data_IF_983885504117
#
_entry.id   IF_983885504117
#
_cell.length_a   1.000
_cell.length_b   1.000
_cell.length_c   1.000
_cell.angle_alpha   90.00
_cell.angle_beta   90.00
_cell.angle_gamma   90.00
#
_symmetry.space_group_name_H-M   'P 1'
#
loop_
_entity.id
_entity.type
_entity.pdbx_description
1 polymer ?
#
# COMPACT_ATOMS: atom_id res chain seq x y z
N UNK A 1 13.11 -14.75 8.37
CA UNK A 1 11.76 -14.00 8.80
C UNK A 1 12.58 -12.66 9.52
N UNK A 2 11.89 -11.60 9.09
CA UNK A 2 12.52 -10.95 10.10
C UNK A 2 11.21 -9.29 10.32
N UNK A 3 10.67 -10.41 11.64
CA UNK A 3 9.20 -9.41 12.36
C UNK A 3 9.44 -8.09 12.34
N UNK A 4 10.98 -7.44 12.50
CA UNK A 4 11.28 -6.13 12.98
C UNK A 4 12.03 -5.46 12.26
N UNK A 5 11.84 -6.04 10.92
CA UNK A 5 12.98 -5.09 9.64
C UNK A 5 11.79 -3.80 9.60
N UNK A 6 12.83 -2.62 9.42
CA UNK A 6 12.00 -1.48 8.85
C UNK A 6 10.81 -1.21 7.84
N UNK A 7 11.99 -2.00 6.97
CA UNK A 7 11.21 -2.00 6.01
C UNK A 7 9.95 -2.11 5.81
N UNK A 8 8.82 -1.79 4.58
CA UNK A 8 7.67 -2.51 4.79
C UNK A 8 7.24 -3.96 4.33
N UNK A 9 6.60 -4.65 5.00
CA UNK A 9 6.41 -5.85 4.55
C UNK A 9 5.72 -6.24 3.22
N UNK A 10 6.09 -7.82 2.90
CA UNK A 10 6.16 -7.81 1.67
C UNK A 10 5.08 -9.32 2.09
N UNK A 11 4.98 -10.24 2.96
CA UNK A 11 4.29 -11.23 2.81
C UNK A 11 3.04 -11.36 4.63
N UNK A 12 2.39 -11.94 4.13
CA UNK A 12 1.77 -12.03 5.28
C UNK A 12 1.78 -12.58 6.40
N UNK A 13 3.04 -13.51 6.32
CA UNK A 13 3.52 -13.83 7.19
C UNK A 13 4.39 -13.15 8.65
N UNK A 14 4.62 -12.07 7.86
CA UNK A 14 5.51 -11.23 8.28
C UNK A 14 5.06 -10.12 9.30
N UNK A 15 3.47 -9.96 9.19
CA UNK A 15 2.65 -8.82 9.96
C UNK A 15 2.69 -9.50 11.66
N UNK A 16 1.93 -8.21 12.29
CA UNK A 16 1.74 -8.49 13.86
C UNK A 16 0.57 -7.72 13.28
N UNK A 17 -0.82 -8.81 14.21
CA UNK A 17 -1.90 -8.66 14.27
C UNK A 17 -2.57 -7.26 13.52
N UNK A 18 -2.25 -8.26 11.98
CA UNK A 18 -3.43 -6.89 10.78
C UNK A 18 -4.14 -8.16 10.37
N UNK A 19 -4.85 -9.07 10.94
CA UNK A 19 -5.90 -9.68 10.57
C UNK A 19 -7.29 -8.75 10.12
N UNK A 20 -7.53 -7.78 11.49
CA UNK A 20 -8.70 -7.14 10.87
C UNK A 20 -8.44 -6.18 9.81
N UNK A 21 -7.17 -5.18 10.17
CA UNK A 21 -7.16 -4.63 8.62
C UNK A 21 -7.21 -5.00 7.21
N UNK A 22 -6.54 -6.52 7.38
CA UNK A 22 -6.28 -7.04 6.17
C UNK A 22 -8.18 -6.97 5.67
N UNK A 23 -8.77 -7.66 6.62
CA UNK A 23 -10.16 -8.31 6.22
C UNK A 23 -10.96 -7.27 5.75
N UNK A 24 -10.48 -6.43 6.37
CA UNK A 24 -11.25 -4.88 5.66
C UNK A 24 -10.74 -4.50 4.86
N UNK A 25 -9.71 -4.44 3.95
CA UNK A 25 -9.17 -3.99 2.94
C UNK A 25 -9.71 -4.78 1.65
N UNK A 26 -9.66 -6.21 2.05
CA UNK A 26 -10.03 -7.43 1.06
C UNK A 26 -11.59 -7.20 0.99
N UNK A 27 -12.66 -6.80 2.10
CA UNK A 27 -13.88 -6.57 1.44
C UNK A 27 -14.16 -5.11 0.93
N UNK A 28 -13.50 -4.08 1.18
CA UNK A 28 -13.56 -2.72 0.56
C UNK A 28 -12.94 -2.99 -1.29
N UNK A 29 -11.87 -3.34 -1.48
CA UNK A 29 -11.46 -3.50 -2.91
C UNK A 29 -12.71 -4.52 -3.29
N UNK A 30 -13.54 -6.01 -2.95
CA UNK A 30 -14.13 -6.23 -3.56
C UNK A 30 -15.55 -5.53 -3.97
N UNK A 31 -15.79 -4.45 -2.93
CA UNK A 31 -17.12 -3.39 -3.17
C UNK A 31 -16.73 -2.28 -3.67
N UNK A 32 -15.69 -1.87 -3.56
CA UNK A 32 -15.84 -0.20 -4.32
C UNK A 32 -14.96 0.15 -4.47
N UNK A 33 -15.02 1.33 -5.96
CA UNK A 33 -14.19 1.59 -7.27
C UNK A 33 -12.92 2.32 -6.57
N UNK A 34 -13.47 2.79 -5.34
CA UNK A 34 -11.95 3.41 -4.75
C UNK A 34 -11.88 2.84 -3.19
N UNK A 35 -10.56 3.08 -2.66
CA UNK A 35 -10.90 2.52 -1.27
C UNK A 35 -9.59 3.50 -0.47
N UNK A 36 -9.94 4.10 -0.04
CA UNK A 36 -8.64 5.28 1.56
C UNK A 36 -8.37 4.53 2.50
N UNK A 37 -7.19 4.24 2.90
CA UNK A 37 -6.28 3.40 4.13
C UNK A 37 -5.69 4.75 4.81
N UNK A 38 -6.49 5.25 5.93
CA UNK A 38 -5.79 5.72 6.93
C UNK A 38 -5.19 5.89 8.00
N UNK A 39 -4.58 6.55 8.96
CA UNK A 39 -4.14 6.31 9.92
C UNK A 39 -2.86 7.38 9.98
N UNK A 40 -2.24 6.82 11.80
CA UNK A 40 -1.06 7.69 11.47
C UNK A 40 0.03 7.07 11.23
N UNK A 41 1.48 8.36 11.12
CA UNK A 41 2.87 7.73 10.32
C UNK A 41 3.07 6.65 11.28
N UNK A 42 3.29 6.02 10.13
CA UNK A 42 4.51 4.38 10.76
C UNK A 42 3.61 3.43 11.63
N UNK A 43 2.25 3.51 11.20
CA UNK A 43 1.21 2.40 12.02
C UNK A 43 1.08 1.13 10.31
N UNK A 44 2.30 1.18 9.29
CA UNK A 44 2.06 -0.07 8.69
C UNK A 44 1.33 -0.05 7.48
N UNK A 45 0.31 1.29 7.21
CA UNK A 45 -0.24 1.06 6.03
C UNK A 45 0.30 0.64 4.96
N UNK A 46 1.70 1.43 4.47
CA UNK A 46 2.25 0.56 3.05
C UNK A 46 2.20 -0.93 3.12
N UNK A 47 3.05 -1.18 4.01
CA UNK A 47 2.61 -2.86 4.62
C UNK A 47 1.59 -3.61 4.00
N UNK A 48 0.77 -2.98 4.71
CA UNK A 48 -0.57 -3.75 4.21
C UNK A 48 -1.19 -3.61 3.11
N UNK A 49 -0.72 -2.36 2.11
CA UNK A 49 -1.17 -2.30 0.78
C UNK A 49 -0.11 -3.35 0.03
N UNK A 50 1.27 -3.09 0.44
CA UNK A 50 2.51 -3.75 -0.31
C UNK A 50 1.90 -5.58 -0.26
N UNK A 51 1.66 -5.66 1.07
CA UNK A 51 1.31 -7.21 0.91
C UNK A 51 0.21 -7.22 0.68
N UNK A 52 -0.57 -7.14 0.89
CA UNK A 52 -1.68 -7.55 -0.13
C UNK A 52 -1.60 -7.19 -1.67
N UNK A 53 -1.38 -6.61 -2.11
CA UNK A 53 -1.05 -6.52 -3.25
C UNK A 53 -0.05 -7.81 -4.18
N UNK A 54 0.62 -8.23 -3.54
CA UNK A 54 1.45 -8.95 -3.89
C UNK A 54 1.14 -10.47 -3.02
N UNK A 55 0.17 -10.68 -2.62
CA UNK A 55 -0.67 -11.71 -1.90
C UNK A 55 -1.57 -12.23 -2.97
N UNK A 56 -2.53 -10.94 -3.34
CA UNK A 56 -3.43 -11.03 -4.35
C UNK A 56 -3.12 -11.71 -5.71
N UNK A 57 -2.01 -11.30 -6.02
CA UNK A 57 -1.41 -11.48 -7.57
C UNK A 57 -2.51 -10.95 -8.57
N UNK A 58 -2.74 -9.71 -8.56
CA UNK A 58 -3.62 -8.89 -9.28
C UNK A 58 -2.54 -8.47 -9.89
N UNK A 59 -2.88 -7.64 -11.07
CA UNK A 59 -1.88 -6.74 -11.48
C UNK A 59 -2.05 -5.59 -10.84
N UNK A 60 -1.22 -4.77 -10.45
CA UNK A 60 -1.00 -3.12 -9.76
C UNK A 60 -0.07 -2.21 -10.61
N UNK A 61 -0.44 -1.04 -10.30
CA UNK A 61 0.86 -0.11 -10.50
C UNK A 61 0.70 0.62 -8.95
N UNK A 62 1.80 0.70 -8.74
CA UNK A 62 2.35 1.21 -7.51
C UNK A 62 2.87 2.62 -7.80
N UNK A 63 2.18 3.50 -7.15
CA UNK A 63 2.81 4.83 -7.31
C UNK A 63 2.89 5.79 -5.60
N UNK A 64 4.47 5.37 -5.58
CA UNK A 64 4.89 6.40 -4.63
C UNK A 64 5.02 7.84 -4.77
N UNK A 65 3.63 8.80 -4.01
CA UNK A 65 3.84 9.73 -4.22
C UNK A 65 4.19 10.64 -3.37
N UNK A 66 5.11 9.87 -2.21
CA UNK A 66 6.22 11.22 -1.48
C UNK A 66 7.31 11.15 -2.31
N UNK A 67 7.90 10.48 -3.31
CA UNK A 67 8.74 10.91 -4.32
C UNK A 67 8.38 12.02 -5.22
N UNK A 68 7.21 12.96 -5.13
CA UNK A 68 6.25 13.52 -6.48
C UNK A 68 7.12 14.63 -5.57
N UNK A 69 7.30 15.91 -6.95
CA UNK A 69 7.35 17.34 -6.51
C UNK A 69 6.41 17.65 -6.05
N UNK A 70 6.00 19.10 -4.96
CA UNK A 70 5.18 19.76 -4.49
C UNK A 70 4.60 20.07 -5.07
N UNK A 71 4.45 20.10 -6.45
CA UNK A 71 4.29 20.80 -7.74
C UNK A 71 4.06 19.76 -8.60
N UNK A 72 2.91 19.23 -9.23
CA UNK A 72 2.38 18.07 -10.03
C UNK A 72 2.19 18.89 -11.46
N UNK A 73 2.65 19.40 -12.53
CA UNK A 73 2.08 19.67 -13.53
C UNK A 73 1.88 18.93 -14.69
N UNK A 74 0.80 18.86 -15.37
CA UNK A 74 0.90 17.96 -16.76
C UNK A 74 2.24 18.62 -17.80
N UNK A 75 2.66 19.48 -17.20
CA UNK A 75 3.67 20.12 -18.81
C UNK A 75 4.68 18.90 -18.06
N UNK A 76 5.20 18.56 -16.19
CA UNK A 76 5.86 17.53 -16.00
C UNK A 76 6.36 16.56 -16.71
N UNK A 77 5.25 16.00 -17.53
CA UNK A 77 5.35 14.73 -17.99
C UNK A 77 5.56 14.95 -19.58
N UNK A 78 5.68 16.30 -20.34
CA UNK A 78 6.02 16.35 -21.88
C UNK A 78 7.38 15.85 -21.91
N UNK A 79 8.29 14.93 -21.01
CA UNK A 79 9.60 15.14 -21.46
C UNK A 79 9.81 13.47 -22.11
N UNK A 80 9.57 13.02 -22.94
CA UNK A 80 10.42 12.07 -24.03
C UNK A 80 10.20 12.14 -25.15
#
# INVERSE_FOLDING_TARGET
MNYFSPEPKKRKEDFFDMEYEWSALDRALKKGKMVVVTGLRRYGKTSLIMTYMNESREKYVYLNCRLLPSVVSLNSFKRS
#
